data_IF_511989606107
#
_entry.id   IF_511989606107
#
_cell.length_a   1.000
_cell.length_b   1.000
_cell.length_c   1.000
_cell.angle_alpha   90.00
_cell.angle_beta   90.00
_cell.angle_gamma   90.00
#
_symmetry.space_group_name_H-M   'P 1'
#
loop_
_entity.id
_entity.type
_entity.pdbx_description
1 polymer ?
#
# COMPACT_ATOMS: atom_id res chain seq x y z
N UNK A 1 5.27 1.80 -11.34
CA UNK A 1 4.65 3.00 -11.23
C UNK A 1 5.49 4.21 -10.20
N UNK A 2 5.99 4.99 -10.96
CA UNK A 2 6.62 6.26 -10.23
C UNK A 2 5.58 7.47 -9.88
N UNK A 3 4.82 7.16 -8.58
CA UNK A 3 3.79 8.57 -7.98
C UNK A 3 4.98 9.33 -7.65
N UNK A 4 4.87 10.66 -7.73
CA UNK A 4 5.60 11.63 -6.92
C UNK A 4 4.47 11.74 -6.05
N UNK A 5 5.40 11.32 -4.53
CA UNK A 5 4.57 11.62 -3.18
C UNK A 5 4.51 12.57 -2.47
N UNK A 6 3.80 13.73 -2.17
CA UNK A 6 4.38 14.66 -0.90
C UNK A 6 4.03 13.95 0.07
N UNK A 7 5.63 13.30 0.00
CA UNK A 7 5.76 12.63 1.84
C UNK A 7 5.78 13.29 3.13
N UNK A 8 5.80 14.56 3.01
CA UNK A 8 5.57 15.46 3.90
C UNK A 8 4.06 15.12 4.65
N UNK A 9 2.92 15.97 3.38
CA UNK A 9 1.75 15.75 3.73
C UNK A 9 1.02 14.24 3.73
N UNK A 10 1.72 13.35 3.50
CA UNK A 10 1.42 11.77 3.28
C UNK A 10 1.68 11.34 4.81
N UNK A 11 3.17 11.54 5.23
CA UNK A 11 3.18 11.45 6.88
C UNK A 11 2.29 12.14 7.83
N UNK A 12 1.57 13.41 7.56
CA UNK A 12 1.04 14.08 8.80
C UNK A 12 -0.65 14.25 8.64
N UNK A 13 -1.24 13.63 7.16
CA UNK A 13 -2.49 13.24 7.02
C UNK A 13 -3.15 11.97 7.08
N UNK A 14 -1.91 11.00 6.85
CA UNK A 14 -1.87 9.60 6.18
C UNK A 14 -1.85 8.49 7.64
N UNK A 15 -1.09 9.04 8.72
CA UNK A 15 -0.47 8.09 10.03
C UNK A 15 -1.00 6.94 10.18
N UNK A 16 -2.49 6.75 9.88
CA UNK A 16 -3.20 5.54 10.37
C UNK A 16 -2.63 4.29 9.37
N UNK A 17 -1.84 4.30 8.00
CA UNK A 17 -1.35 3.57 7.40
C UNK A 17 -0.39 2.72 8.31
N UNK A 18 0.67 3.55 8.95
CA UNK A 18 1.44 3.09 10.06
C UNK A 18 0.71 1.98 10.78
N UNK A 19 -0.12 2.68 11.70
CA UNK A 19 -0.98 2.11 13.00
C UNK A 19 -1.78 0.91 12.47
N UNK A 20 -2.29 0.85 11.20
CA UNK A 20 -2.79 -0.65 10.87
C UNK A 20 -1.62 -1.66 10.70
N UNK A 21 -0.51 -1.16 10.23
CA UNK A 21 0.96 -2.11 9.52
C UNK A 21 1.31 -2.73 10.84
N UNK A 22 1.05 -2.04 11.93
CA UNK A 22 1.74 -2.78 13.42
C UNK A 22 0.87 -4.18 13.37
N UNK A 23 -0.33 -4.42 13.38
CA UNK A 23 -1.08 -5.68 13.19
C UNK A 23 -0.81 -6.43 12.07
N UNK A 24 -0.28 -5.93 10.87
CA UNK A 24 0.72 -6.90 10.34
C UNK A 24 1.99 -7.42 10.83
N UNK A 25 2.82 -6.24 11.29
CA UNK A 25 3.92 -7.26 12.23
C UNK A 25 3.35 -8.58 12.83
N UNK A 26 2.55 -8.18 13.70
CA UNK A 26 2.02 -9.63 14.51
C UNK A 26 1.77 -11.06 13.76
N UNK A 27 2.00 -10.91 12.28
CA UNK A 27 1.67 -12.17 11.47
C UNK A 27 3.38 -12.96 11.61
N UNK A 28 4.22 -12.46 11.88
CA UNK A 28 5.96 -12.45 11.48
C UNK A 28 5.89 -13.76 12.76
N UNK A 29 6.21 -14.80 13.07
CA UNK A 29 6.33 -16.00 13.77
C UNK A 29 7.79 -15.78 14.19
N UNK A 30 8.64 -15.90 13.28
CA UNK A 30 10.28 -15.62 13.65
C UNK A 30 10.33 -14.50 14.99
N UNK A 31 11.05 -14.57 15.77
CA UNK A 31 11.39 -13.69 16.77
C UNK A 31 12.68 -12.53 16.79
N UNK A 32 13.51 -13.42 15.88
CA UNK A 32 14.60 -12.27 15.09
C UNK A 32 15.01 -12.71 13.96
N UNK A 33 15.91 -11.76 13.33
CA UNK A 33 16.52 -12.43 11.93
C UNK A 33 16.77 -10.61 11.28
N UNK A 34 17.22 -11.29 9.99
CA UNK A 34 17.66 -10.38 8.91
C UNK A 34 15.66 -9.90 8.40
N UNK A 35 15.63 -8.90 8.12
CA UNK A 35 13.98 -7.89 7.96
C UNK A 35 14.28 -7.40 6.52
N UNK A 36 13.52 -7.49 5.19
CA UNK A 36 13.26 -6.88 4.09
C UNK A 36 11.85 -6.00 4.25
N UNK A 37 12.09 -4.56 4.36
CA UNK A 37 10.76 -3.96 4.34
C UNK A 37 10.43 -3.38 3.29
N UNK A 38 9.70 -4.04 2.54
CA UNK A 38 9.58 -3.84 0.88
C UNK A 38 8.58 -2.68 0.49
N UNK A 39 8.46 -1.55 0.47
CA UNK A 39 7.95 -0.17 0.15
C UNK A 39 8.11 0.31 1.77
N UNK A 40 9.07 0.46 2.01
CA UNK A 40 9.01 0.99 3.14
C UNK A 40 8.55 2.35 3.79
N UNK A 41 8.28 3.16 2.40
CA UNK A 41 7.60 4.30 2.49
C UNK A 41 8.61 5.27 3.52
N UNK A 42 7.58 6.00 4.47
CA UNK A 42 8.70 6.59 5.49
C UNK A 42 9.65 6.53 6.44
N UNK A 43 9.65 5.02 6.38
CA UNK A 43 10.42 3.51 7.45
C UNK A 43 9.80 4.24 8.36
N UNK A 44 8.39 4.13 8.92
CA UNK A 44 7.70 3.94 10.19
C UNK A 44 7.64 2.50 10.40
N UNK A 45 7.32 1.73 9.69
CA UNK A 45 6.90 0.17 10.01
C UNK A 45 8.66 -0.41 9.89
N UNK A 46 9.55 0.28 9.25
CA UNK A 46 11.17 -0.44 9.63
C UNK A 46 11.75 -0.17 10.52
N UNK A 47 11.24 1.30 11.52
CA UNK A 47 11.41 1.72 12.83
C UNK A 47 10.80 0.83 13.71
N UNK A 48 9.54 0.01 13.60
CA UNK A 48 8.82 -0.52 14.58
C UNK A 48 9.53 -1.95 14.46
N UNK A 49 9.74 -2.65 13.47
CA UNK A 49 10.54 -3.76 13.00
C UNK A 49 11.85 -3.89 14.00
N UNK A 50 12.62 -2.77 13.42
CA UNK A 50 14.40 -2.77 14.27
C UNK A 50 13.88 -2.56 15.46
N UNK A 51 12.63 -1.56 16.27
CA UNK A 51 12.25 -1.47 17.92
C UNK A 51 11.95 -3.16 18.60
N UNK A 52 11.27 -4.39 17.94
CA UNK A 52 11.16 -5.57 17.79
C UNK A 52 12.68 -6.06 17.91
N UNK A 53 13.78 -5.68 17.68
CA UNK A 53 15.42 -6.79 17.58
C UNK A 53 15.59 -7.28 16.22
N UNK A 54 14.92 -7.14 15.45
CA UNK A 54 15.18 -7.17 13.79
C UNK A 54 16.35 -6.52 13.30
N UNK A 55 17.47 -7.53 12.68
CA UNK A 55 18.01 -6.14 11.48
C UNK A 55 17.56 -5.95 10.08
N UNK A 56 17.34 -5.03 9.91
CA UNK A 56 15.96 -4.75 8.81
C UNK A 56 16.98 -3.66 7.87
N UNK A 57 16.61 -3.94 6.51
CA UNK A 57 16.58 -3.11 5.68
C UNK A 57 15.11 -2.33 4.98
N UNK A 58 15.23 -1.19 5.01
CA UNK A 58 14.03 -0.78 4.37
C UNK A 58 14.62 -0.69 2.58
N UNK A 59 13.41 -0.73 1.47
CA UNK A 59 13.79 -0.28 0.14
C UNK A 59 12.32 0.10 0.14
N UNK A 60 12.37 1.32 -0.98
CA UNK A 60 11.41 2.59 -1.88
C UNK A 60 11.66 2.21 -3.06
N UNK A 61 10.93 2.41 -3.94
CA UNK A 61 10.98 3.26 -5.38
C UNK A 61 11.01 4.92 -5.21
N UNK A 62 10.72 5.62 -4.06
CA UNK A 62 10.65 6.53 -4.10
C UNK A 62 11.45 7.63 -3.28
N UNK A 63 12.24 8.11 -4.15
CA UNK A 63 13.25 9.22 -3.45
C UNK A 63 12.51 10.39 -2.27
N UNK A 64 11.64 11.06 -2.61
CA UNK A 64 11.03 12.00 -1.82
C UNK A 64 10.68 10.66 -0.49
N UNK A 65 10.22 9.76 -0.65
CA UNK A 65 9.71 9.01 0.75
C UNK A 65 10.80 8.73 1.78
N UNK A 66 12.15 7.95 0.68
CA UNK A 66 13.32 7.80 1.34
C UNK A 66 14.09 8.74 2.38
N UNK A 67 13.83 10.35 1.65
CA UNK A 67 14.54 11.42 1.95
C UNK A 67 13.79 11.53 3.61
N UNK A 68 12.16 11.28 3.99
CA UNK A 68 11.84 11.07 5.22
C UNK A 68 12.29 10.40 5.69
N UNK A 69 12.20 8.85 5.39
CA UNK A 69 13.33 7.96 5.98
C UNK A 69 14.67 8.30 6.46
N UNK A 70 15.00 8.22 5.64
CA UNK A 70 16.47 8.98 6.63
C UNK A 70 16.92 9.58 7.33
N UNK A 71 16.06 10.78 7.34
CA UNK A 71 15.82 12.28 7.88
C UNK A 71 15.34 11.75 9.80
N UNK A 72 14.32 10.39 9.62
CA UNK A 72 13.73 10.47 10.89
C UNK A 72 14.29 9.00 11.44
N UNK A 73 14.97 8.40 10.77
CA UNK A 73 16.25 7.49 11.38
C UNK A 73 17.26 7.37 10.89
N UNK A 74 18.26 8.44 10.94
CA UNK A 74 19.46 8.11 10.74
C UNK A 74 20.37 6.84 11.03
N UNK A 75 20.15 6.27 12.10
CA UNK A 75 20.80 4.67 12.17
C UNK A 75 20.30 3.39 11.27
N UNK A 76 19.39 3.64 9.99
CA UNK A 76 18.76 2.83 9.55
C UNK A 76 19.26 2.75 8.30
N UNK A 77 19.18 1.17 7.31
CA UNK A 77 19.84 1.39 6.10
C UNK A 77 18.15 1.68 5.44
N UNK A 78 18.30 2.64 4.16
CA UNK A 78 17.87 2.41 3.60
C UNK A 78 17.94 3.05 2.07
N UNK A 79 17.68 1.98 1.10
CA UNK A 79 17.67 1.61 -0.56
C UNK A 79 16.76 1.95 -1.38
N UNK A 80 17.38 2.98 -2.47
CA UNK A 80 16.15 3.15 -3.10
C UNK A 80 16.30 1.79 -4.67
N UNK A 81 15.16 1.17 -4.64
CA UNK A 81 14.98 0.14 -5.68
C UNK A 81 13.47 -0.44 -6.26
N UNK A 82 13.56 -0.49 -7.04
CA UNK A 82 11.56 -1.11 -7.68
C UNK A 82 11.80 -2.41 -7.10
N UNK A 83 10.39 -2.45 -6.79
CA UNK A 83 9.98 -4.22 -5.91
C UNK A 83 10.07 -5.08 -7.09
N UNK A 84 10.06 -5.05 -8.19
CA UNK A 84 10.29 -6.01 -9.27
C UNK A 84 11.37 -5.99 -9.81
N UNK A 85 12.75 -5.66 -9.43
CA UNK A 85 13.91 -6.01 -9.87
C UNK A 85 15.14 -5.77 -8.40
N UNK A 86 14.60 -5.77 -7.52
CA UNK A 86 15.41 -5.48 -6.35
C UNK A 86 15.90 -6.94 -5.75
N UNK A 87 17.16 -6.99 -5.13
CA UNK A 87 17.98 -8.27 -5.14
C UNK A 87 18.89 -7.30 -3.82
N UNK A 88 18.29 -7.91 -2.72
CA UNK A 88 19.13 -7.55 -1.56
C UNK A 88 20.51 -7.96 -1.77
N UNK A 89 21.66 -7.84 -0.87
CA UNK A 89 22.86 -7.62 -0.52
C UNK A 89 23.24 -9.08 -0.01
N UNK A 90 22.39 -10.33 0.44
CA UNK A 90 22.17 -10.88 1.13
C UNK A 90 20.83 -11.35 1.31
N UNK A 91 20.78 -12.81 1.56
CA UNK A 91 19.33 -13.49 1.50
C UNK A 91 18.62 -12.62 3.35
N UNK A 92 17.69 -12.41 3.38
CA UNK A 92 16.91 -12.47 4.56
C UNK A 92 16.16 -13.46 4.95
N UNK A 93 15.52 -13.08 6.21
CA UNK A 93 14.77 -14.43 7.20
C UNK A 93 13.52 -13.79 6.80
N UNK A 94 12.91 -12.71 6.49
CA UNK A 94 11.42 -11.99 6.42
C UNK A 94 11.46 -11.15 5.24
N UNK A 95 10.32 -11.16 4.61
CA UNK A 95 10.22 -9.94 3.77
C UNK A 95 8.80 -9.77 4.10
N UNK A 96 8.62 -8.03 4.52
CA UNK A 96 7.68 -7.66 5.06
C UNK A 96 6.92 -6.42 4.20
N UNK A 97 5.90 -6.58 3.69
CA UNK A 97 5.27 -5.59 3.00
C UNK A 97 4.18 -4.96 3.43
N UNK A 98 3.64 -3.57 3.45
CA UNK A 98 2.28 -3.09 3.97
C UNK A 98 2.31 -2.04 3.01
N UNK A 99 0.80 -1.94 2.40
CA UNK A 99 0.18 -0.99 1.71
C UNK A 99 0.99 -0.32 0.13
N UNK A 100 1.48 -1.57 -0.05
CA UNK A 100 1.97 -1.52 -1.25
C UNK A 100 2.29 -2.03 -3.01
N UNK A 101 1.83 -3.42 -2.99
CA UNK A 101 1.60 -4.19 -4.08
C UNK A 101 0.10 -3.98 -4.88
N UNK A 102 -0.43 -3.31 -4.56
CA UNK A 102 -1.75 -2.48 -5.50
C UNK A 102 -1.45 -1.41 -6.25
N UNK A 103 -0.26 -0.81 -5.58
CA UNK A 103 0.43 -0.06 -6.69
C UNK A 103 1.41 -0.44 -8.04
N UNK A 104 1.56 -1.60 -7.93
CA UNK A 104 2.36 -2.84 -8.66
C UNK A 104 1.21 -2.76 -10.05
N UNK A 105 1.35 -2.78 -11.40
CA UNK A 105 0.51 -3.43 -12.45
C UNK A 105 0.87 -5.29 -11.43
N UNK A 106 -0.88 -5.15 -12.48
CA UNK A 106 -0.96 -6.89 -12.26
C UNK A 106 0.13 -7.83 -13.22
N UNK A 107 0.35 -7.49 -14.14
CA UNK A 107 1.27 -8.37 -14.90
C UNK A 107 2.76 -8.59 -14.39
N UNK A 108 3.00 -7.55 -13.39
CA UNK A 108 4.50 -7.35 -12.63
C UNK A 108 4.61 -8.25 -11.62
N UNK A 109 3.14 -8.64 -10.77
CA UNK A 109 3.04 -9.44 -9.62
C UNK A 109 4.04 -10.89 -10.31
N UNK A 110 3.98 -11.57 -10.84
CA UNK A 110 4.67 -12.93 -11.49
C UNK A 110 6.83 -12.14 -10.95
N UNK A 111 6.74 -11.38 -11.35
CA UNK A 111 8.18 -10.82 -11.48
C UNK A 111 8.46 -10.34 -10.20
N UNK A 112 7.70 -9.60 -9.34
CA UNK A 112 8.37 -9.08 -7.96
C UNK A 112 8.19 -10.24 -7.20
N UNK A 113 6.66 -11.28 -7.08
CA UNK A 113 7.22 -12.45 -6.09
C UNK A 113 8.14 -13.20 -6.47
N UNK A 114 8.89 -13.49 -7.80
CA UNK A 114 10.05 -14.48 -7.78
C UNK A 114 11.52 -13.48 -7.22
N UNK A 115 11.09 -11.87 -7.12
CA UNK A 115 12.20 -11.34 -6.78
C UNK A 115 12.27 -11.34 -4.95
N UNK A 116 11.26 -11.53 -4.64
CA UNK A 116 10.55 -11.61 -2.81
C UNK A 116 11.28 -13.17 -2.67
N UNK A 117 10.52 -14.15 -3.53
CA UNK A 117 11.13 -15.83 -3.31
C UNK A 117 12.96 -15.69 -3.08
N UNK A 118 13.56 -15.21 -4.22
CA UNK A 118 15.02 -14.82 -4.61
C UNK A 118 15.44 -14.19 -2.90
N UNK A 119 14.93 -13.54 -2.71
CA UNK A 119 15.70 -12.71 -1.44
C UNK A 119 15.51 -13.71 -0.19
N UNK A 120 14.46 -14.08 0.19
CA UNK A 120 14.26 -15.23 1.47
C UNK A 120 15.30 -16.14 1.09
N UNK A 121 15.42 -16.71 2.67
CA UNK A 121 16.84 -18.37 2.95
C UNK A 121 15.45 -19.14 3.00
N UNK A 122 15.45 -19.97 2.91
CA UNK A 122 14.70 -21.31 2.95
C UNK A 122 13.95 -21.39 4.57
N UNK A 123 12.99 -21.85 4.39
CA UNK A 123 11.58 -21.48 5.31
C UNK A 123 11.43 -20.23 5.97
N UNK A 124 11.78 -18.92 4.71
CA UNK A 124 12.18 -17.75 5.20
C UNK A 124 9.97 -17.16 5.06
N UNK A 125 10.26 -16.23 5.76
CA UNK A 125 8.75 -15.40 5.93
C UNK A 125 8.30 -14.49 4.73
N UNK A 126 7.46 -14.54 3.85
CA UNK A 126 7.02 -13.45 3.59
C UNK A 126 5.29 -13.17 3.69
N UNK A 127 5.44 -11.84 4.63
CA UNK A 127 4.31 -10.98 5.21
C UNK A 127 3.73 -9.94 5.22
N UNK A 128 2.61 -9.82 3.97
CA UNK A 128 2.07 -8.67 3.52
C UNK A 128 0.77 -8.46 3.92
N UNK A 129 0.06 -6.93 3.56
CA UNK A 129 -0.89 -6.40 3.55
C UNK A 129 -1.17 -5.24 2.74
N UNK A 130 -2.43 -5.57 1.51
CA UNK A 130 -2.12 -4.55 0.70
C UNK A 130 -4.14 -4.13 0.58
N UNK A 131 -4.23 -3.18 -0.51
CA UNK A 131 -5.82 -3.00 -0.92
C UNK A 131 -6.40 -4.53 -1.58
N UNK A 132 -7.02 -4.98 -0.99
CA UNK A 132 -7.56 -6.41 -1.62
C UNK A 132 -8.98 -5.93 -2.92
N UNK A 133 -9.39 -6.81 -2.94
CA UNK A 133 -10.76 -6.63 -3.85
C UNK A 133 -12.00 -5.70 -3.24
N UNK A 134 -12.38 -4.98 -3.43
CA UNK A 134 -13.57 -4.37 -3.09
C UNK A 134 -12.99 -2.83 -2.23
N UNK A 135 -11.46 -2.81 -2.55
CA UNK A 135 -11.20 -1.86 -1.59
C UNK A 135 -11.27 -0.26 -2.40
N UNK A 136 -11.89 0.75 -1.56
CA UNK A 136 -12.10 1.89 -1.72
C UNK A 136 -13.52 1.89 -3.20
N UNK A 137 -14.52 0.97 -3.36
CA UNK A 137 -15.27 0.41 -4.23
C UNK A 137 -16.23 1.73 -4.38
N UNK A 138 -16.58 1.94 -3.10
CA UNK A 138 -17.50 3.16 -3.36
C UNK A 138 -17.17 4.44 -3.73
N UNK A 139 -16.08 5.02 -3.37
CA UNK A 139 -15.20 6.30 -4.16
C UNK A 139 -14.79 5.93 -5.47
N UNK A 140 -14.76 4.92 -5.62
CA UNK A 140 -14.15 4.71 -7.49
C UNK A 140 -15.17 4.33 -8.15
N UNK A 141 -16.30 3.63 -7.45
CA UNK A 141 -17.81 4.17 -8.36
C UNK A 141 -18.25 5.03 -8.26
N UNK A 142 -18.30 5.95 -7.56
CA UNK A 142 -19.04 7.56 -7.66
C UNK A 142 -17.80 8.09 -8.62
N UNK A 143 -16.39 8.20 -8.33
CA UNK A 143 -15.97 8.98 -9.78
C UNK A 143 -16.10 8.82 -10.78
N UNK A 144 -16.20 7.13 -10.79
CA UNK A 144 -16.28 6.85 -12.54
C UNK A 144 -17.84 7.61 -13.05
N UNK A 145 -18.69 7.54 -12.03
CA UNK A 145 -20.10 7.86 -12.92
C UNK A 145 -19.87 9.75 -13.01
N UNK A 146 -18.99 10.39 -11.76
CA UNK A 146 -18.91 11.62 -11.57
C UNK A 146 -18.34 12.31 -13.11
N UNK A 147 -17.05 10.99 -13.25
CA UNK A 147 -16.23 11.58 -14.69
C UNK A 147 -16.84 11.68 -16.13
N UNK A 148 -18.01 10.35 -15.77
CA UNK A 148 -18.61 10.02 -17.07
C UNK A 148 -19.39 11.66 -17.22
N UNK A 149 -20.30 12.08 -16.32
CA UNK A 149 -21.11 13.36 -16.15
C UNK A 149 -20.18 14.55 -16.77
N UNK A 150 -19.07 14.16 -16.41
CA UNK A 150 -18.06 15.88 -17.13
C UNK A 150 -17.35 15.05 -18.35
N UNK A 151 -17.78 14.29 -19.15
CA UNK A 151 -17.22 13.78 -20.33
C UNK A 151 -15.91 13.27 -20.23
N UNK A 152 -15.50 12.59 -19.28
CA UNK A 152 -14.39 12.12 -19.06
C UNK A 152 -14.31 10.19 -18.76
N UNK A 153 -13.50 9.22 -18.97
CA UNK A 153 -12.96 8.00 -18.84
C UNK A 153 -12.63 7.97 -17.64
N UNK A 154 -13.09 7.32 -16.64
CA UNK A 154 -12.29 6.79 -15.33
C UNK A 154 -11.14 5.74 -15.05
N UNK A 155 -10.08 5.84 -14.78
CA UNK A 155 -9.08 4.42 -15.00
C UNK A 155 -8.20 4.78 -13.91
N UNK A 156 -8.28 3.48 -13.69
CA UNK A 156 -7.07 3.33 -12.46
C UNK A 156 -6.67 1.97 -13.23
N UNK A 157 -4.90 2.29 -12.58
CA UNK A 157 -3.82 1.15 -12.90
C UNK A 157 -3.89 0.16 -11.35
N UNK A 158 -4.43 0.34 -10.58
CA UNK A 158 -4.82 -0.67 -8.80
C UNK A 158 -4.94 -1.60 -9.32
N UNK A 159 -3.94 -3.23 -8.65
CA UNK A 159 -4.56 -4.37 -8.46
C UNK A 159 -5.04 -4.39 -7.07
N UNK A 160 -6.52 -4.73 -6.88
CA UNK A 160 -7.04 -5.34 -5.86
C UNK A 160 -7.17 -6.65 -6.12
N UNK A 161 -6.77 -7.82 -5.60
CA UNK A 161 -6.71 -9.04 -5.73
C UNK A 161 -8.09 -9.72 -4.52
N UNK A 162 -8.57 -10.72 -4.64
CA UNK A 162 -9.18 -11.33 -3.98
C UNK A 162 -7.80 -12.74 -3.49
N UNK A 163 -8.25 -13.48 -2.49
CA UNK A 163 -7.52 -14.57 -2.24
C UNK A 163 -7.51 -15.73 -3.08
N UNK A 164 -8.86 -16.13 -3.75
CA UNK A 164 -9.11 -16.56 -4.86
C UNK A 164 -7.94 -16.28 -5.73
N UNK A 165 -7.34 -15.37 -6.02
CA UNK A 165 -6.73 -14.64 -7.28
C UNK A 165 -4.98 -14.58 -6.65
N UNK A 166 -5.01 -14.18 -5.76
CA UNK A 166 -3.49 -14.09 -4.85
C UNK A 166 -2.64 -15.21 -4.61
N UNK A 167 -3.40 -16.15 -3.93
CA UNK A 167 -2.82 -16.93 -3.24
C UNK A 167 -2.17 -18.06 -4.46
N UNK A 168 -2.63 -18.47 -5.52
CA UNK A 168 -2.31 -19.17 -6.44
C UNK A 168 -0.43 -18.62 -6.97
N UNK A 169 -1.33 -17.54 -6.99
CA UNK A 169 0.11 -16.58 -7.93
C UNK A 169 1.16 -16.59 -7.22
N UNK A 170 1.17 -16.45 -5.31
CA UNK A 170 2.13 -16.95 -4.43
C UNK A 170 2.90 -18.08 -4.73
N UNK A 171 1.83 -19.12 -4.39
CA UNK A 171 2.32 -20.71 -4.57
C UNK A 171 2.91 -20.73 -5.54
N UNK A 172 2.47 -20.27 -7.13
CA UNK A 172 3.11 -20.64 -8.31
C UNK A 172 4.46 -20.30 -8.11
N UNK A 173 4.83 -19.32 -7.09
CA UNK A 173 6.10 -18.24 -7.10
C UNK A 173 6.91 -19.11 -6.28
N UNK A 174 6.40 -20.59 -5.61
CA UNK A 174 7.60 -21.20 -4.44
C UNK A 174 6.90 -21.26 -3.57
N UNK A 175 6.19 -20.34 -3.15
CA UNK A 175 5.64 -20.52 -1.50
C UNK A 175 4.63 -21.10 -1.18
N UNK A 176 4.52 -21.50 0.74
CA UNK A 176 3.53 -22.33 0.81
C UNK A 176 2.39 -21.21 1.64
N UNK A 177 1.39 -21.05 1.11
CA UNK A 177 0.62 -19.95 2.10
C UNK A 177 0.03 -20.42 3.28
N UNK A 178 0.65 -19.93 4.57
CA UNK A 178 -0.28 -20.74 5.92
C UNK A 178 -1.69 -19.42 6.29
N UNK A 179 -1.41 -18.42 5.57
CA UNK A 179 -2.19 -17.61 6.36
C UNK A 179 -3.08 -17.09 4.54
N UNK A 180 -4.41 -16.46 4.92
CA UNK A 180 -4.83 -15.65 3.64
C UNK A 180 -6.11 -15.24 4.62
N UNK A 181 -6.44 -13.51 4.37
CA UNK A 181 -7.37 -12.94 4.68
C UNK A 181 -7.77 -11.73 4.13
N UNK A 182 -9.39 -11.29 3.61
CA UNK A 182 -9.72 -10.85 2.92
C UNK A 182 -10.88 -10.02 3.94
N UNK A 183 -10.77 -8.45 3.86
CA UNK A 183 -11.49 -8.15 5.60
C UNK A 183 -11.77 -6.81 5.02
N UNK A 184 -12.85 -6.24 5.28
CA UNK A 184 -13.59 -5.10 5.49
C UNK A 184 -12.98 -3.96 6.62
N UNK A 185 -12.25 -2.71 6.35
CA UNK A 185 -11.01 -1.96 7.27
C UNK A 185 -11.86 -0.42 7.17
N UNK A 186 -12.91 -0.35 7.25
CA UNK A 186 -13.27 1.03 7.13
C UNK A 186 -12.34 2.32 7.80
N UNK A 187 -11.57 3.19 7.18
CA UNK A 187 -10.67 3.54 7.75
C UNK A 187 -11.13 5.05 7.95
N UNK A 188 -11.03 5.72 9.21
CA UNK A 188 -11.28 7.25 9.69
C UNK A 188 -9.98 8.63 8.54
N UNK A 189 -10.61 9.40 8.12
CA UNK A 189 -10.31 10.08 7.11
C UNK A 189 -9.85 11.49 8.37
N UNK A 190 -9.05 12.41 8.32
CA UNK A 190 -8.69 13.53 9.53
C UNK A 190 -9.10 14.53 8.43
N UNK A 191 -10.42 15.57 9.16
CA UNK A 191 -10.77 16.47 9.04
C UNK A 191 -12.03 16.47 8.31
N UNK A 192 -12.31 17.85 8.26
CA UNK A 192 -13.88 17.89 7.69
C UNK A 192 -13.96 17.68 5.80
N UNK A 193 -12.49 17.83 5.39
CA UNK A 193 -12.37 17.39 3.81
C UNK A 193 -11.19 16.31 3.93
N UNK A 194 -11.42 15.25 4.43
CA UNK A 194 -10.71 14.13 4.68
C UNK A 194 -11.16 13.10 3.50
N UNK A 195 -12.34 12.93 2.93
CA UNK A 195 -12.08 12.25 1.96
C UNK A 195 -11.92 13.15 0.50
N UNK A 196 -12.06 14.42 0.01
CA UNK A 196 -11.86 15.34 -1.12
C UNK A 196 -9.88 15.41 -1.06
N UNK A 197 -9.49 15.35 0.47
CA UNK A 197 -7.91 15.25 0.86
C UNK A 197 -7.58 13.60 0.00
N UNK A 198 -8.11 12.79 0.44
CA UNK A 198 -7.52 11.04 0.19
C UNK A 198 -7.76 11.17 -1.09
N UNK A 199 -8.63 12.03 -1.99
CA UNK A 199 -9.14 11.64 -3.30
C UNK A 199 -8.31 12.40 -4.01
N UNK A 200 -7.04 13.75 -3.73
CA UNK A 200 -6.40 14.51 -4.41
C UNK A 200 -4.83 13.37 -4.33
N UNK A 201 -4.54 12.76 -2.82
CA UNK A 201 -3.15 12.25 -2.37
C UNK A 201 -3.55 10.75 -3.65
N UNK A 202 -4.29 9.48 -3.42
CA UNK A 202 -4.12 8.51 -3.69
C UNK A 202 -4.71 8.33 -5.38
N UNK A 203 -5.36 9.30 -5.72
CA UNK A 203 -6.22 9.33 -7.02
C UNK A 203 -5.66 10.20 -8.21
N UNK A 204 -4.53 10.22 -8.22
CA UNK A 204 -3.78 11.10 -9.36
C UNK A 204 -3.71 10.93 -10.70
N UNK A 205 -3.56 9.70 -10.58
CA UNK A 205 -3.73 8.92 -12.01
C UNK A 205 -5.29 9.41 -12.83
N UNK A 206 -5.71 9.18 -12.91
CA UNK A 206 -7.61 9.28 -13.13
C UNK A 206 -7.77 10.88 -13.40
N UNK A 207 -7.16 12.12 -12.24
CA UNK A 207 -7.04 13.03 -13.20
C UNK A 207 -6.03 13.36 -14.20
N UNK A 208 -5.20 13.03 -14.21
CA UNK A 208 -4.23 13.21 -15.41
C UNK A 208 -5.30 13.19 -16.54
N UNK A 209 -6.57 13.20 -16.84
CA UNK A 209 -7.33 13.25 -17.89
C UNK A 209 -8.17 14.61 -18.11
N UNK A 210 -8.06 15.15 -16.78
CA UNK A 210 -9.06 16.43 -16.75
C UNK A 210 -8.25 17.23 -16.78
N UNK A 211 -8.43 18.65 -18.01
CA UNK A 211 -8.34 19.32 -18.22
C UNK A 211 -7.25 21.01 -17.21
N UNK A 212 -8.13 21.02 -16.12
CA UNK A 212 -7.93 22.11 -15.75
C UNK A 212 -8.08 21.15 -13.91
N UNK A 213 -7.59 22.32 -12.69
CA UNK A 213 -7.45 21.98 -11.36
C UNK A 213 -8.87 22.58 -11.35
N UNK A 214 -9.02 23.31 -11.53
CA UNK A 214 -10.90 23.74 -11.08
C UNK A 214 -12.25 22.61 -11.77
N UNK A 215 -11.33 22.31 -12.27
CA UNK A 215 -12.81 21.04 -13.11
C UNK A 215 -12.68 19.84 -11.99
N UNK A 216 -11.24 19.61 -11.79
CA UNK A 216 -10.69 18.59 -11.10
C UNK A 216 -11.09 18.49 -9.50
N UNK A 217 -11.24 19.89 -8.75
CA UNK A 217 -12.34 20.59 -8.14
C UNK A 217 -13.91 20.15 -7.86
N UNK A 218 -14.31 20.79 -8.75
CA UNK A 218 -15.56 20.30 -9.45
C UNK A 218 -16.37 18.99 -9.45
N UNK A 219 -15.18 18.33 -10.45
CA UNK A 219 -15.87 16.53 -9.86
C UNK A 219 -15.14 15.91 -8.24
N UNK A 220 -14.51 16.35 -7.56
CA UNK A 220 -13.69 15.92 -6.21
C UNK A 220 -14.90 16.29 -5.24
N UNK A 221 -15.94 17.96 -5.46
CA UNK A 221 -16.28 18.14 -4.78
C UNK A 221 -17.99 17.50 -5.00
N UNK A 222 -18.26 17.21 -6.19
CA UNK A 222 -19.56 16.18 -6.77
C UNK A 222 -19.69 15.20 -5.95
N UNK A 223 -18.44 14.51 -6.26
CA UNK A 223 -18.34 13.08 -5.44
C UNK A 223 -18.44 12.97 -3.99
N UNK A 224 -17.71 13.87 -3.36
CA UNK A 224 -17.69 14.07 -1.96
C UNK A 224 -19.43 14.45 -1.24
N UNK A 225 -20.04 14.99 -2.15
CA UNK A 225 -21.31 15.32 -1.78
C UNK A 225 -22.07 14.18 -2.26
N UNK A 226 -22.13 13.77 -2.85
CA UNK A 226 -22.79 12.32 -2.98
C UNK A 226 -22.52 10.84 -2.18
N UNK A 227 -21.44 10.72 -1.98
CA UNK A 227 -20.92 9.64 -0.99
C UNK A 227 -21.00 10.40 0.66
N UNK A 228 -21.50 11.92 1.19
CA UNK A 228 -21.48 11.78 1.97
C UNK A 228 -22.57 11.12 2.79
N UNK A 229 -23.79 10.80 2.45
CA UNK A 229 -24.86 9.71 2.97
C UNK A 229 -24.20 8.26 3.53
N UNK A 230 -23.29 7.82 2.88
CA UNK A 230 -22.57 6.69 2.57
C UNK A 230 -21.15 6.82 3.87
N UNK A 231 -20.31 7.68 3.41
CA UNK A 231 -19.07 7.28 4.12
C UNK A 231 -18.78 8.28 5.00
N UNK A 232 -19.84 9.68 5.31
CA UNK A 232 -19.54 10.48 6.40
C UNK A 232 -20.68 9.93 7.73
N UNK A 233 -19.82 9.54 8.63
CA UNK A 233 -20.44 8.88 9.93
C UNK A 233 -20.17 9.49 10.70
N UNK A 234 -21.09 9.82 12.01
CA UNK A 234 -20.58 10.26 13.22
C UNK A 234 -20.27 11.47 13.11
N UNK A 235 -20.24 12.69 12.33
CA UNK A 235 -19.37 13.62 12.01
C UNK A 235 -17.77 13.64 11.20
N UNK A 236 -17.69 12.22 10.65
CA UNK A 236 -16.05 11.84 9.99
C UNK A 236 -16.52 10.84 9.22
N UNK A 237 -15.59 11.13 7.85
CA UNK A 237 -15.09 10.42 6.71
C UNK A 237 -14.56 8.77 7.00
N UNK A 238 -15.03 8.34 6.39
CA UNK A 238 -14.49 6.81 5.87
C UNK A 238 -14.08 6.60 4.76
N UNK A 239 -12.49 5.83 4.39
CA UNK A 239 -12.48 5.13 3.28
C UNK A 239 -13.31 4.14 3.36
N UNK A 240 -13.75 3.10 2.57
CA UNK A 240 -14.60 1.72 2.34
C UNK A 240 -13.30 0.55 2.25
N UNK A 241 -12.60 0.73 3.07
CA UNK A 241 -11.10 0.24 2.64
C UNK A 241 -11.20 -1.44 3.01
N UNK A 242 -11.04 -2.24 1.58
CA UNK A 242 -10.90 -3.99 2.13
C UNK A 242 -9.09 -3.82 2.11
N UNK A 243 -8.89 -5.35 2.86
CA UNK A 243 -7.45 -5.44 2.44
C UNK A 243 -7.59 -7.03 2.46
N UNK A 244 -6.40 -7.59 1.89
CA UNK A 244 -6.30 -9.07 1.71
C UNK A 244 -4.26 -8.60 2.38
N UNK A 245 -4.49 -9.48 3.45
CA UNK A 245 -3.26 -9.77 4.35
C UNK A 245 -3.00 -11.39 4.42
N UNK A 246 -1.77 -11.72 3.94
CA UNK A 246 -0.79 -13.25 4.11
C UNK A 246 -0.14 -13.42 4.68
N UNK A 247 0.49 -14.46 5.12
CA UNK A 247 1.37 -14.73 5.12
C UNK A 247 1.94 -16.38 4.61
N UNK A 248 3.16 -15.74 4.03
CA UNK A 248 3.65 -17.37 3.74
C UNK A 248 4.94 -18.03 3.38
N UNK A 249 5.49 -19.23 3.21
CA UNK A 249 6.73 -19.57 3.62
C UNK A 249 7.34 -20.54 2.33
N UNK A 250 8.84 -19.52 2.55
CA UNK A 250 9.46 -20.47 1.14
C UNK A 250 9.98 -21.61 1.52
N UNK A 251 9.37 -22.53 0.45
CA UNK A 251 9.75 -23.90 0.72
C UNK A 251 10.50 -24.57 -0.56
#
# INVERSE_FOLDING_TARGET
MNIKWDAEKYTDNFSFVHRHGTDVLKLIERERGKVLDLGCGNGALTKALHDKGYDVIGVDASDDMLGVARKNNPDLTFVKADATDFIPPEKVDVVFSNAVFHWINRELHPKMLGCVYNALNYGGEFVFEFGGRGNAEKIHTKLAEVFARHGYEYHTEYYFAGVGDYAPLVEQAGFMVKYAELFERPTELKGDDGLADWIRMFLEVPFRAVNNEKEADEIISEAVNELKAELYVNGKWYADYVRLRMRAVKT
#
